data_IF_559921536783
#
_entry.id   IF_559921536783
#
_cell.length_a   1.000
_cell.length_b   1.000
_cell.length_c   1.000
_cell.angle_alpha   90.00
_cell.angle_beta   90.00
_cell.angle_gamma   90.00
#
_symmetry.space_group_name_H-M   'P 1'
#
loop_
_entity.id
_entity.type
_entity.pdbx_description
1 polymer ?
#
# COMPACT_ATOMS: atom_id res chain seq x y z
N UNK A 1 -2.29 20.94 0.23
CA UNK A 1 -3.13 21.24 0.81
C UNK A 1 -4.51 19.44 0.97
N UNK A 2 -3.18 18.68 1.88
CA UNK A 2 -4.08 17.44 2.31
C UNK A 2 -5.04 17.81 2.85
N UNK A 3 -5.98 17.05 2.17
CA UNK A 3 -7.88 17.09 2.41
C UNK A 3 -7.81 16.73 4.19
N UNK A 4 -8.90 17.46 4.53
CA UNK A 4 -9.17 16.92 6.02
C UNK A 4 -10.03 15.73 5.73
N UNK A 5 -9.77 15.00 7.19
CA UNK A 5 -10.50 13.47 7.53
C UNK A 5 -11.79 13.75 7.42
N UNK A 6 -12.55 14.57 6.97
CA UNK A 6 -14.07 14.62 7.04
C UNK A 6 -13.59 14.13 5.05
N UNK A 7 -12.85 15.65 4.41
CA UNK A 7 -12.50 14.79 2.79
C UNK A 7 -12.41 13.37 2.86
N UNK A 8 -11.31 12.65 3.08
CA UNK A 8 -11.18 11.42 2.90
C UNK A 8 -12.95 10.29 3.51
N UNK A 9 -13.06 10.88 4.56
CA UNK A 9 -14.36 9.98 5.11
C UNK A 9 -15.52 10.21 3.57
N UNK A 10 -15.45 11.25 3.30
CA UNK A 10 -16.48 12.14 2.08
C UNK A 10 -15.99 10.97 0.71
N UNK A 11 -14.77 11.24 0.25
CA UNK A 11 -14.28 10.36 -0.89
C UNK A 11 -14.63 8.39 -0.47
N UNK A 12 -14.57 8.09 0.30
CA UNK A 12 -15.13 6.65 1.02
C UNK A 12 -16.29 6.22 0.58
N UNK A 13 -17.26 7.65 0.96
CA UNK A 13 -18.48 7.23 0.71
C UNK A 13 -18.91 7.39 -0.68
N UNK A 14 -18.50 8.44 -1.31
CA UNK A 14 -18.97 8.63 -2.70
C UNK A 14 -18.36 7.04 -3.79
N UNK A 15 -17.12 6.83 -2.96
CA UNK A 15 -16.43 5.57 -3.64
C UNK A 15 -17.61 4.37 -3.48
N UNK A 16 -18.01 4.16 -2.29
CA UNK A 16 -18.76 2.92 -1.73
C UNK A 16 -20.15 2.93 -2.40
N UNK A 17 -20.15 4.03 -2.69
CA UNK A 17 -21.94 4.72 -3.43
C UNK A 17 -21.44 4.04 -4.83
N UNK A 18 -20.88 4.90 -5.34
CA UNK A 18 -20.71 4.30 -7.23
C UNK A 18 -19.97 3.26 -6.92
N UNK A 19 -19.81 2.45 -6.25
CA UNK A 19 -19.62 1.17 -6.83
C UNK A 19 -20.12 0.05 -6.49
N UNK A 20 -20.62 0.63 -5.45
CA UNK A 20 -22.57 -0.36 -5.09
C UNK A 20 -23.15 -0.35 -6.21
N UNK A 21 -23.41 0.90 -7.00
CA UNK A 21 -24.22 1.23 -8.13
C UNK A 21 -23.97 0.09 -9.54
N UNK A 22 -22.07 0.44 -9.73
CA UNK A 22 -21.74 0.04 -10.45
C UNK A 22 -21.58 -1.93 -10.29
N UNK A 23 -21.68 -2.53 -9.35
CA UNK A 23 -21.67 -3.82 -9.04
C UNK A 23 -23.02 -4.34 -9.29
N UNK A 24 -24.18 -3.65 -9.01
CA UNK A 24 -25.78 -3.66 -9.25
C UNK A 24 -25.70 -4.00 -10.43
N UNK A 25 -25.16 -3.32 -11.24
CA UNK A 25 -25.65 -3.43 -13.23
C UNK A 25 -24.35 -4.24 -14.19
N UNK A 26 -23.24 -4.61 -13.27
CA UNK A 26 -22.82 -5.87 -13.27
C UNK A 26 -22.08 -6.43 -12.74
N UNK A 27 -21.37 -7.71 -13.39
CA UNK A 27 -21.63 -9.12 -12.53
C UNK A 27 -20.25 -9.43 -12.67
N UNK A 28 -19.07 -10.13 -11.59
CA UNK A 28 -18.32 -10.02 -11.54
C UNK A 28 -18.25 -11.43 -11.00
N UNK A 29 -17.35 -12.35 -11.15
CA UNK A 29 -16.98 -13.69 -10.73
C UNK A 29 -15.81 -13.46 -9.47
N UNK A 30 -14.91 -12.62 -9.48
CA UNK A 30 -13.69 -12.25 -8.65
C UNK A 30 -13.68 -10.60 -8.86
N UNK A 31 -13.33 -10.37 -8.17
CA UNK A 31 -12.80 -8.59 -7.60
C UNK A 31 -10.83 -8.83 -6.80
N UNK A 32 -10.05 -8.92 -7.84
CA UNK A 32 -8.69 -8.59 -7.39
C UNK A 32 -8.30 -7.42 -6.72
N UNK A 33 -7.54 -7.09 -5.52
CA UNK A 33 -7.66 -5.87 -4.82
C UNK A 33 -6.37 -6.29 -4.76
N UNK A 34 -5.53 -4.63 -4.76
CA UNK A 34 -3.72 -4.88 -4.11
C UNK A 34 -3.82 -4.03 -3.29
N UNK A 35 -3.17 -3.83 -2.12
CA UNK A 35 -2.81 -3.29 -1.24
C UNK A 35 -4.46 -2.64 0.18
N UNK A 36 -4.15 -1.33 0.57
CA UNK A 36 -4.84 -1.05 1.70
C UNK A 36 -5.14 0.52 1.86
N UNK A 37 -5.08 0.96 0.78
CA UNK A 37 -5.88 2.16 0.48
C UNK A 37 -7.28 2.19 0.60
N UNK A 38 -7.57 3.54 1.65
CA UNK A 38 -9.11 3.86 2.07
C UNK A 38 -10.00 3.73 0.64
N UNK A 39 -9.73 4.13 -0.35
CA UNK A 39 -10.72 4.11 -1.40
C UNK A 39 -10.74 2.50 -1.99
N UNK A 40 -9.47 1.70 -1.76
CA UNK A 40 -9.66 0.26 -2.11
C UNK A 40 -10.46 -0.38 -0.97
N UNK A 41 -10.63 0.27 0.06
CA UNK A 41 -11.01 -0.55 0.81
C UNK A 41 -12.69 -0.22 1.40
N UNK A 42 -13.44 1.20 0.27
CA UNK A 42 -14.56 1.29 -0.19
C UNK A 42 -15.12 0.65 -1.08
N UNK A 43 -14.40 -0.31 -1.74
CA UNK A 43 -14.53 -0.85 -3.44
C UNK A 43 -14.95 -2.51 -3.01
N UNK A 44 -13.88 -2.86 -1.74
CA UNK A 44 -13.85 -3.96 -1.01
C UNK A 44 -15.65 -4.04 -0.46
N UNK A 45 -15.84 -3.53 0.49
CA UNK A 45 -16.98 -2.86 1.10
C UNK A 45 -18.29 -3.53 0.01
N UNK A 46 -18.29 -2.91 -0.84
CA UNK A 46 -19.37 -2.43 -2.08
C UNK A 46 -19.27 -4.32 -2.64
N UNK A 47 -18.20 -4.71 -2.67
CA UNK A 47 -17.87 -6.02 -3.74
C UNK A 47 -18.12 -6.95 -2.57
N UNK A 48 -18.29 -7.16 -1.08
CA UNK A 48 -18.24 -7.83 0.06
C UNK A 48 -20.14 -7.99 -0.18
N UNK A 49 -20.23 -6.50 0.25
CA UNK A 49 -22.02 -6.78 0.14
C UNK A 49 -22.73 -7.23 -0.83
N UNK A 50 -21.90 -6.95 -2.17
CA UNK A 50 -22.90 -7.90 -3.33
C UNK A 50 -22.24 -9.29 -3.90
N UNK A 51 -22.00 -9.81 -2.76
CA UNK A 51 -21.48 -11.48 -2.43
C UNK A 51 -20.01 -11.43 -3.38
N UNK A 52 -19.05 -10.06 -4.22
CA UNK A 52 -18.36 -10.43 -5.47
C UNK A 52 -17.12 -11.26 -4.20
N UNK A 53 -17.05 -12.43 -4.84
CA UNK A 53 -15.66 -12.76 -4.23
C UNK A 53 -14.21 -11.86 -4.22
N UNK A 54 -13.92 -11.80 -3.21
CA UNK A 54 -12.59 -11.52 -3.20
C UNK A 54 -10.75 -11.85 -3.06
N UNK A 55 -10.23 -11.32 -3.98
CA UNK A 55 -8.63 -12.46 -3.91
C UNK A 55 -7.90 -11.31 -3.17
N UNK A 56 -7.22 -10.62 -1.81
CA UNK A 56 -6.43 -9.62 -1.62
C UNK A 56 -4.77 -10.50 -1.65
N UNK A 57 -4.39 -9.47 -2.57
CA UNK A 57 -2.83 -8.83 -2.67
C UNK A 57 -2.14 -8.32 -1.56
N UNK A 58 -0.87 -8.64 -1.11
CA UNK A 58 -0.37 -7.91 0.35
C UNK A 58 -1.01 -7.86 1.20
N UNK A 59 -2.21 -8.80 1.51
CA UNK A 59 -2.27 -9.02 3.02
C UNK A 59 -1.61 -9.19 4.18
N UNK A 60 -1.67 -9.02 5.20
CA UNK A 60 -0.71 -9.34 6.70
C UNK A 60 0.12 -8.58 6.84
N UNK A 61 0.37 -7.50 5.97
CA UNK A 61 1.73 -6.69 5.83
C UNK A 61 1.73 -5.74 7.50
N UNK A 62 2.66 -5.19 7.72
CA UNK A 62 2.63 -4.23 9.12
C UNK A 62 3.39 -2.88 8.36
N UNK A 63 2.07 -1.59 8.80
CA UNK A 63 2.53 -0.38 8.82
C UNK A 63 2.53 0.20 10.20
N UNK A 64 3.00 0.74 10.74
CA UNK A 64 2.84 0.93 12.10
C UNK A 64 2.53 2.46 11.90
N UNK A 65 1.46 3.10 13.11
CA UNK A 65 1.35 4.60 13.17
C UNK A 65 0.47 5.09 11.97
N UNK A 66 -0.48 4.05 10.94
CA UNK A 66 -1.06 4.27 9.56
C UNK A 66 -2.22 3.57 9.78
N UNK A 67 -3.35 4.35 8.91
CA UNK A 67 -4.44 3.84 9.05
C UNK A 67 -4.58 2.71 8.07
N UNK A 68 -3.50 2.45 6.94
CA UNK A 68 -3.67 1.17 5.93
C UNK A 68 -3.41 -0.34 6.92
N UNK A 69 -2.82 0.20 8.10
CA UNK A 69 -3.16 -0.90 9.19
C UNK A 69 -4.10 -1.39 9.17
N UNK A 70 -4.99 -1.03 9.72
CA UNK A 70 -6.42 -1.45 9.70
C UNK A 70 -7.26 -1.97 9.23
N UNK A 71 -7.17 -1.02 7.67
CA UNK A 71 -8.25 -1.20 6.40
C UNK A 71 -7.15 -2.25 5.84
N UNK A 72 -5.86 -2.92 5.95
CA UNK A 72 -5.41 -3.38 5.23
C UNK A 72 -6.05 -5.37 6.01
N UNK A 73 -6.03 -4.86 7.36
CA UNK A 73 -6.86 -6.46 8.19
C UNK A 73 -8.51 -6.37 7.93
N UNK A 74 -9.03 -5.28 8.05
CA UNK A 74 -10.33 -5.07 7.37
C UNK A 74 -10.54 -6.11 6.48
N UNK A 75 -9.95 -5.57 5.09
CA UNK A 75 -10.18 -6.00 3.59
C UNK A 75 -9.66 -7.36 3.87
N UNK A 76 -8.60 -7.92 4.53
CA UNK A 76 -8.50 -9.45 4.84
C UNK A 76 -9.65 -10.32 5.17
N UNK A 77 -10.11 -9.49 6.14
CA UNK A 77 -11.76 -10.35 6.60
C UNK A 77 -13.01 -10.19 6.02
N UNK A 78 -12.91 -9.08 4.68
CA UNK A 78 -13.85 -9.49 3.59
C UNK A 78 -13.49 -10.27 2.62
N UNK A 79 -11.83 -10.68 2.23
CA UNK A 79 -11.43 -11.58 1.30
C UNK A 79 -11.56 -12.69 1.26
N UNK A 80 -11.61 -13.77 0.05
CA UNK A 80 -11.58 -15.22 0.29
C UNK A 80 -10.37 -15.74 -0.17
N UNK A 81 -9.62 -15.08 -0.81
CA UNK A 81 -8.20 -15.32 -0.79
C UNK A 81 -7.20 -14.40 -1.05
N UNK A 82 -5.95 -15.17 -0.45
CA UNK A 82 -5.39 -14.01 -0.21
C UNK A 82 -3.93 -14.10 -0.41
N UNK A 83 -2.90 -13.44 -1.24
CA UNK A 83 -1.38 -13.43 -1.63
C UNK A 83 -0.75 -12.44 -0.72
N UNK A 84 0.50 -13.61 0.03
CA UNK A 84 1.31 -12.66 0.98
C UNK A 84 2.30 -12.39 0.26
N UNK A 85 3.55 -11.22 0.41
CA UNK A 85 4.66 -10.95 -0.01
C UNK A 85 5.92 -12.28 0.71
N UNK A 86 5.37 -12.34 2.15
CA UNK A 86 6.03 -13.29 2.76
C UNK A 86 5.13 -14.23 3.78
N UNK A 87 5.83 -15.38 4.33
CA UNK A 87 5.51 -16.91 5.25
C UNK A 87 5.04 -15.99 6.39
N UNK A 88 5.71 -15.09 6.94
CA UNK A 88 5.35 -13.96 8.26
C UNK A 88 4.27 -13.96 7.90
N UNK A 89 4.13 -12.89 7.17
CA UNK A 89 3.06 -12.24 6.44
C UNK A 89 1.23 -13.49 6.39
N UNK A 90 1.65 -14.33 5.33
CA UNK A 90 0.95 -15.52 5.37
C UNK A 90 0.45 -15.95 6.77
N UNK A 91 1.31 -16.23 8.06
CA UNK A 91 0.72 -16.64 9.15
C UNK A 91 0.07 -15.44 9.87
N UNK A 92 0.43 -14.47 9.36
CA UNK A 92 -0.61 -13.20 10.18
C UNK A 92 -1.86 -13.08 9.88
N UNK A 93 -1.69 -13.44 8.26
CA UNK A 93 -3.83 -13.53 7.37
C UNK A 93 -4.48 -14.83 8.61
N UNK A 94 -3.77 -16.08 8.49
CA UNK A 94 -3.87 -16.98 9.25
C UNK A 94 -4.33 -16.77 10.75
N UNK A 95 -3.41 -15.87 11.65
CA UNK A 95 -3.89 -15.74 12.86
C UNK A 95 -5.29 -14.36 13.03
N UNK A 96 -4.97 -13.70 11.83
CA UNK A 96 -6.51 -13.06 11.91
C UNK A 96 -7.94 -14.20 11.62
N UNK A 97 -7.72 -15.52 11.62
CA UNK A 97 -9.02 -16.63 11.13
C UNK A 97 -8.79 -16.95 9.87
N UNK A 98 -8.15 -16.71 9.48
CA UNK A 98 -8.55 -16.93 7.24
C UNK A 98 -8.10 -18.61 7.80
N UNK A 99 -8.34 -19.02 6.76
CA UNK A 99 -8.22 -20.76 6.36
C UNK A 99 -7.20 -20.44 5.80
N UNK A 100 -5.70 -21.51 6.44
CA UNK A 100 -4.96 -21.86 5.71
C UNK A 100 -4.83 -22.30 4.10
N UNK A 101 -5.30 -23.20 3.70
CA UNK A 101 -5.82 -23.48 2.26
C UNK A 101 -5.92 -22.25 1.36
N UNK A 102 -6.60 -21.33 1.90
CA UNK A 102 -7.14 -19.82 1.37
C UNK A 102 -5.70 -19.12 1.16
N UNK A 103 -4.73 -19.38 1.77
CA UNK A 103 -3.72 -18.06 2.44
C UNK A 103 -2.85 -18.52 1.40
N UNK A 104 -1.98 -18.00 0.49
CA UNK A 104 -0.75 -18.19 -0.32
C UNK A 104 0.70 -17.61 -0.21
N UNK A 105 1.76 -18.08 -0.31
CA UNK A 105 2.59 -16.93 0.13
C UNK A 105 3.53 -17.38 -1.42
N UNK A 106 3.21 -16.33 -2.26
CA UNK A 106 3.65 -15.77 -3.67
C UNK A 106 5.30 -15.36 -3.89
N UNK A 107 5.20 -14.59 -2.97
CA UNK A 107 6.46 -12.89 -2.91
C UNK A 107 5.71 -11.98 -3.21
N UNK A 108 6.39 -10.74 -3.49
CA UNK A 108 5.92 -9.54 -3.45
C UNK A 108 6.18 -8.99 -4.80
N UNK A 109 5.13 -8.77 -5.68
CA UNK A 109 5.01 -8.10 -7.06
C UNK A 109 6.47 -7.21 -7.57
N UNK A 110 6.95 -6.12 -6.30
CA UNK A 110 7.70 -5.19 -6.89
C UNK A 110 9.22 -5.88 -6.76
N UNK A 111 9.37 -7.21 -5.96
CA UNK A 111 10.79 -8.00 -5.96
C UNK A 111 10.90 -8.28 -7.30
N UNK A 112 9.63 -8.86 -7.89
CA UNK A 112 9.91 -9.83 -9.16
C UNK A 112 10.20 -9.18 -10.04
N UNK A 113 9.54 -7.67 -10.33
CA UNK A 113 9.85 -6.79 -11.29
C UNK A 113 11.58 -6.35 -11.13
N UNK A 114 11.86 -6.15 -9.90
CA UNK A 114 13.41 -6.02 -9.60
C UNK A 114 13.95 -7.04 -10.86
N UNK A 115 13.61 -8.26 -10.93
CA UNK A 115 14.86 -9.73 -11.43
C UNK A 115 14.48 -9.13 -13.12
N UNK A 116 13.58 -8.68 -13.33
CA UNK A 116 13.38 -8.55 -15.09
C UNK A 116 14.33 -6.99 -15.62
N UNK A 117 15.14 -6.51 -14.31
CA UNK A 117 15.40 -5.23 -14.66
C UNK A 117 16.43 -5.67 -15.42
N UNK A 118 17.16 -5.04 -16.69
CA UNK A 118 18.46 -5.15 -17.60
C UNK A 118 19.57 -4.02 -16.85
N UNK A 119 20.07 -4.49 -15.93
CA UNK A 119 20.81 -3.67 -14.72
C UNK A 119 21.77 -3.16 -16.02
N UNK A 120 22.67 -3.73 -17.29
CA UNK A 120 22.87 -2.58 -18.02
C UNK A 120 22.71 -0.67 -18.70
N UNK A 121 21.30 -1.46 -18.99
CA UNK A 121 20.22 0.36 -19.28
C UNK A 121 20.31 0.40 -17.75
N UNK A 122 20.10 0.09 -16.70
CA UNK A 122 20.12 0.81 -15.63
C UNK A 122 21.45 2.06 -15.48
N UNK A 123 22.44 0.97 -15.12
CA UNK A 123 23.73 1.06 -15.22
C UNK A 123 24.22 2.64 -15.88
N UNK A 124 23.78 2.34 -17.25
CA UNK A 124 23.95 3.49 -18.11
C UNK A 124 23.70 4.82 -18.13
N UNK A 125 21.83 4.69 -17.20
CA UNK A 125 21.11 6.21 -17.11
C UNK A 125 21.49 6.64 -16.14
N UNK A 126 22.24 5.26 -14.92
CA UNK A 126 22.59 6.45 -13.70
C UNK A 126 24.44 7.09 -13.86
N UNK A 127 24.43 6.77 -14.96
CA UNK A 127 25.25 7.55 -15.38
C UNK A 127 25.30 9.31 -15.01
N UNK A 128 26.42 10.02 -13.73
CA UNK A 128 26.40 10.79 -13.13
C UNK A 128 25.97 10.86 -11.38
N UNK A 129 25.14 10.19 -11.28
CA UNK A 129 24.64 9.93 -9.83
C UNK A 129 25.72 9.35 -8.87
N UNK A 130 27.20 9.12 -9.34
CA UNK A 130 28.00 8.92 -8.30
C UNK A 130 27.61 9.92 -6.98
N UNK A 131 28.05 9.32 -5.69
CA UNK A 131 27.72 9.88 -4.43
C UNK A 131 26.62 10.56 -4.19
N UNK A 132 25.45 9.86 -4.57
CA UNK A 132 24.15 10.36 -4.70
C UNK A 132 23.29 9.16 -3.90
N UNK A 133 21.94 9.74 -2.77
CA UNK A 133 21.76 9.36 -2.19
C UNK A 133 20.25 9.53 -3.03
N UNK A 134 19.11 8.15 -2.79
CA UNK A 134 17.99 8.74 -3.20
C UNK A 134 16.64 8.70 -1.44
N UNK A 135 15.91 9.71 -1.94
CA UNK A 135 15.32 9.94 -0.62
C UNK A 135 13.78 9.77 -0.79
N UNK A 136 13.53 8.58 -0.35
CA UNK A 136 12.03 8.03 -0.50
C UNK A 136 11.40 8.58 1.06
N UNK A 137 10.80 9.73 1.33
CA UNK A 137 9.55 9.66 2.79
C UNK A 137 8.13 9.49 2.75
N UNK A 138 7.77 8.82 3.73
CA UNK A 138 6.22 8.61 3.49
C UNK A 138 5.77 9.07 5.29
N UNK A 139 5.25 10.45 5.44
CA UNK A 139 4.91 10.86 6.68
C UNK A 139 3.86 9.63 7.29
N UNK A 140 4.24 9.61 8.84
CA UNK A 140 3.08 8.99 9.88
C UNK A 140 1.88 9.60 9.55
N UNK A 141 1.01 9.07 9.27
CA UNK A 141 -0.46 9.74 9.44
C UNK A 141 -1.50 9.92 10.63
N UNK A 142 -0.66 8.91 11.64
CA UNK A 142 -1.59 8.89 13.06
C UNK A 142 -0.40 9.57 13.64
N UNK A 143 0.77 9.86 13.95
CA UNK A 143 1.69 10.83 14.41
C UNK A 143 1.13 12.28 14.82
N UNK A 144 1.41 12.28 16.05
CA UNK A 144 1.35 14.21 16.72
C UNK A 144 1.59 14.96 16.19
N UNK A 145 3.26 14.81 15.15
CA UNK A 145 4.40 15.46 14.81
C UNK A 145 3.73 15.79 13.07
N UNK A 146 3.79 16.92 12.74
CA UNK A 146 2.96 17.42 11.56
C UNK A 146 3.68 16.88 10.40
N UNK A 147 3.45 16.63 9.29
CA UNK A 147 4.35 16.09 8.01
C UNK A 147 5.46 16.98 7.97
N UNK A 148 5.29 18.09 7.74
CA UNK A 148 5.95 19.51 7.35
C UNK A 148 7.21 19.03 8.27
N UNK A 149 7.25 19.10 9.95
CA UNK A 149 8.38 18.64 10.97
C UNK A 149 9.05 17.39 10.66
N UNK A 150 8.25 16.02 10.14
CA UNK A 150 8.72 14.96 9.92
C UNK A 150 10.05 15.48 8.81
N UNK A 151 9.35 16.34 7.84
CA UNK A 151 10.34 16.44 6.76
C UNK A 151 11.83 17.35 6.74
N UNK A 152 11.36 18.31 7.82
CA UNK A 152 12.10 19.22 8.38
C UNK A 152 13.70 18.51 9.02
N UNK A 153 12.82 17.51 9.73
CA UNK A 153 13.98 17.31 10.38
C UNK A 153 14.68 16.16 9.34
N UNK A 154 14.53 15.87 8.19
CA UNK A 154 14.83 14.85 7.69
C UNK A 154 16.23 15.96 6.32
N UNK A 155 15.43 17.40 6.57
CA UNK A 155 16.54 18.32 5.96
C UNK A 155 17.53 18.69 6.80
N UNK A 156 16.83 19.07 7.66
CA UNK A 156 18.51 19.06 8.89
C UNK A 156 19.16 18.14 8.52
N UNK A 157 19.12 16.75 8.66
CA UNK A 157 20.23 16.06 8.73
C UNK A 157 20.59 15.68 7.48
N UNK A 158 20.28 15.88 6.38
CA UNK A 158 20.58 15.72 5.51
C UNK A 158 22.01 17.38 5.35
N UNK A 159 21.65 18.38 5.79
CA UNK A 159 22.21 19.58 5.33
C UNK A 159 23.34 19.82 5.38
N UNK A 160 24.15 18.65 6.07
CA UNK A 160 25.44 18.54 7.26
C UNK A 160 26.00 18.12 5.67
N UNK A 161 25.52 17.05 4.88
CA UNK A 161 25.93 16.07 3.92
C UNK A 161 26.07 16.66 2.59
N UNK A 162 25.39 18.18 2.27
CA UNK A 162 25.31 18.67 0.52
C UNK A 162 26.57 19.29 0.31
N UNK A 163 27.11 19.29 0.64
CA UNK A 163 28.32 19.48 -0.28
C UNK A 163 29.54 18.44 -0.09
N UNK A 164 29.12 17.33 -0.31
CA UNK A 164 29.82 15.93 -0.64
C UNK A 164 28.66 14.81 -1.24
N UNK A 165 27.44 15.24 -1.24
CA UNK A 165 26.63 13.83 -2.05
C UNK A 165 25.59 14.35 -2.60
N UNK A 166 24.59 14.41 -3.56
CA UNK A 166 24.10 14.85 -4.03
C UNK A 166 22.68 13.90 -3.38
N UNK A 167 21.51 14.44 -3.33
CA UNK A 167 20.14 13.99 -2.96
C UNK A 167 19.45 14.10 -3.72
N UNK A 168 18.44 12.88 -4.10
CA UNK A 168 17.48 12.78 -5.01
C UNK A 168 16.10 12.39 -4.40
N UNK A 169 15.24 13.48 -4.56
CA UNK A 169 13.80 12.94 -3.97
C UNK A 169 12.77 12.43 -4.80
N UNK A 170 11.91 11.53 -4.45
CA UNK A 170 11.28 10.78 -5.05
C UNK A 170 10.15 10.59 -4.71
#
# INVERSE_FOLDING_TARGET
KMGSLHDTCHIMARTLDDFSLFFSEHKYDLLIILGDRYEIYSVSIAAAMHRIPILHLHGGELTVANYDEFIRHSITKMATWHITSTEEYRNRVIQLGEKPENVYYLGALGAENCMHINMKNVLAELHGLYNSFVVLFHPETLNSVSPLEQVEEILEAIESYIKNYKFIFI
#
